data_IF_259503139470
#
_entry.id   IF_259503139470
#
_cell.length_a   1.000
_cell.length_b   1.000
_cell.length_c   1.000
_cell.angle_alpha   90.00
_cell.angle_beta   90.00
_cell.angle_gamma   90.00
#
_symmetry.space_group_name_H-M   'P 1'
#
loop_
_entity.id
_entity.type
_entity.pdbx_description
1 polymer ?
#
# COMPACT_ATOMS: atom_id res chain seq x y z
N UNK A 1 -12.19 -8.23 -18.71
CA UNK A 1 -11.22 -7.81 -17.97
C UNK A 1 -11.86 -6.50 -17.46
N UNK A 2 -12.40 -6.10 -16.02
CA UNK A 2 -12.81 -4.81 -16.11
C UNK A 2 -11.57 -3.94 -16.12
N UNK A 3 -11.63 -2.64 -16.81
CA UNK A 3 -10.91 -1.70 -16.75
C UNK A 3 -10.43 -1.07 -15.33
N UNK A 4 -10.44 -1.84 -14.10
CA UNK A 4 -10.17 -1.21 -12.98
C UNK A 4 -9.08 -1.30 -12.36
N UNK A 5 -8.99 -0.10 -11.62
CA UNK A 5 -7.54 -0.18 -10.84
C UNK A 5 -7.32 -0.86 -9.75
N UNK A 6 -6.21 -1.81 -9.55
CA UNK A 6 -5.88 -2.20 -7.73
C UNK A 6 -4.56 -1.80 -7.63
N UNK A 7 -4.84 -1.25 -6.27
CA UNK A 7 -3.82 -0.31 -5.47
C UNK A 7 -3.08 0.64 -6.24
N UNK A 8 -3.94 0.94 -7.28
CA UNK A 8 -3.43 2.23 -8.54
C UNK A 8 -2.71 1.99 -9.50
N UNK A 9 -2.90 0.38 -9.68
CA UNK A 9 -2.36 0.17 -10.91
C UNK A 9 -3.07 -0.14 -11.85
N UNK A 10 -3.05 -0.05 -12.90
CA UNK A 10 -3.81 0.06 -13.94
C UNK A 10 -4.31 -1.26 -14.45
N UNK A 11 -5.12 -2.14 -15.33
CA UNK A 11 -5.03 -3.42 -15.91
C UNK A 11 -3.45 -3.60 -17.08
N UNK A 12 -3.29 -3.33 -17.65
CA UNK A 12 -1.93 -2.77 -18.47
C UNK A 12 -1.00 -3.04 -17.56
N UNK A 13 -0.48 -2.34 -16.65
CA UNK A 13 0.81 -3.15 -15.68
C UNK A 13 0.25 -4.04 -15.16
N UNK A 14 -1.41 -4.94 -14.66
CA UNK A 14 -1.42 -5.69 -14.22
C UNK A 14 -0.75 -7.29 -14.74
N UNK A 15 -1.12 -6.68 -16.39
CA UNK A 15 -1.21 -8.00 -16.69
C UNK A 15 0.46 -8.27 -17.35
N UNK A 16 1.06 -7.42 -17.23
CA UNK A 16 2.39 -7.72 -17.43
C UNK A 16 3.13 -8.98 -16.32
N UNK A 17 2.97 -9.05 -15.56
CA UNK A 17 3.66 -9.96 -14.42
C UNK A 17 3.37 -11.19 -14.64
N UNK A 18 2.64 -11.87 -15.23
CA UNK A 18 2.91 -13.46 -15.63
C UNK A 18 3.84 -13.72 -17.24
N UNK A 19 3.82 -12.70 -18.00
CA UNK A 19 4.43 -12.66 -18.83
C UNK A 19 6.22 -12.83 -18.40
N UNK A 20 6.37 -11.83 -17.46
CA UNK A 20 7.54 -11.68 -16.77
C UNK A 20 7.93 -13.09 -16.27
N UNK A 21 7.15 -13.30 -15.55
CA UNK A 21 7.39 -14.51 -14.33
C UNK A 21 7.88 -16.18 -15.78
N UNK A 22 7.26 -16.16 -16.60
CA UNK A 22 7.55 -17.11 -17.78
C UNK A 22 8.45 -16.27 -18.07
N UNK A 23 9.12 -15.46 -18.62
CA UNK A 23 10.36 -15.14 -18.90
C UNK A 23 11.78 -15.59 -17.84
N UNK A 24 11.29 -15.21 -16.93
CA UNK A 24 12.08 -15.40 -15.68
C UNK A 24 12.56 -17.02 -15.35
N UNK A 25 11.58 -17.54 -15.19
CA UNK A 25 11.28 -18.71 -14.97
C UNK A 25 11.22 -20.16 -15.37
N UNK A 26 10.71 -19.80 -16.24
CA UNK A 26 10.67 -21.10 -17.68
C UNK A 26 8.78 -21.90 -16.82
N UNK A 27 8.51 -21.36 -16.26
CA UNK A 27 7.18 -22.18 -15.29
C UNK A 27 6.12 -20.95 -15.64
N UNK A 28 4.65 -21.99 -15.78
CA UNK A 28 3.54 -21.65 -16.07
C UNK A 28 2.39 -20.42 -14.90
N UNK A 29 3.18 -20.82 -14.21
CA UNK A 29 2.46 -20.31 -12.92
C UNK A 29 3.59 -19.88 -11.63
N UNK A 30 3.39 -19.27 -10.78
CA UNK A 30 4.26 -19.40 -9.07
C UNK A 30 3.37 -20.23 -8.39
N UNK A 31 4.16 -19.99 -7.25
CA UNK A 31 3.59 -21.19 -5.89
C UNK A 31 2.72 -22.79 -5.93
N UNK A 32 3.78 -23.55 -7.29
CA UNK A 32 2.54 -24.36 -7.67
C UNK A 32 3.21 -25.75 -6.50
N UNK A 33 1.84 -26.11 -5.64
CA UNK A 33 2.17 -26.85 -4.81
C UNK A 33 2.45 -26.40 -3.19
N UNK A 34 1.72 -24.95 -3.09
CA UNK A 34 2.23 -24.05 -1.93
C UNK A 34 0.90 -23.99 -1.65
N UNK A 35 0.60 -24.20 0.07
CA UNK A 35 -1.11 -23.99 0.30
C UNK A 35 -1.47 -22.49 0.16
N UNK A 36 -2.53 -22.24 0.60
CA UNK A 36 -3.11 -20.71 0.43
C UNK A 36 -2.04 -20.01 1.79
N UNK A 37 -1.90 -19.06 1.31
CA UNK A 37 -0.81 -17.87 2.41
C UNK A 37 -2.31 -17.00 2.81
N UNK A 38 -3.42 -17.07 2.73
CA UNK A 38 -5.05 -16.74 4.08
C UNK A 38 -5.10 -17.67 4.78
N UNK A 39 -5.56 -18.85 4.43
CA UNK A 39 -6.57 -19.74 4.93
C UNK A 39 -5.65 -21.15 5.26
N UNK A 40 -4.14 -21.26 4.71
CA UNK A 40 -3.53 -22.65 4.87
C UNK A 40 -4.19 -23.97 4.20
N UNK A 41 -5.26 -23.85 3.57
CA UNK A 41 -5.49 -24.72 2.73
C UNK A 41 -4.62 -25.31 1.64
N UNK A 42 -4.13 -26.53 1.84
CA UNK A 42 -3.31 -27.59 1.24
C UNK A 42 -3.57 -27.53 -0.21
N UNK A 43 -4.86 -28.15 -0.17
CA UNK A 43 -5.52 -28.73 -1.78
C UNK A 43 -6.25 -27.19 -2.39
N UNK A 44 -5.28 -26.23 -2.35
CA UNK A 44 -5.65 -24.95 -3.50
C UNK A 44 -5.28 -25.51 -4.67
N UNK A 45 -6.09 -25.06 -5.99
CA UNK A 45 -6.06 -25.00 -6.93
C UNK A 45 -5.14 -24.76 -7.75
N UNK A 46 -3.60 -25.48 -8.75
CA UNK A 46 -2.79 -24.69 -9.00
C UNK A 46 -3.12 -23.42 -10.01
N UNK A 47 -2.35 -22.30 -10.19
CA UNK A 47 -2.20 -21.27 -10.48
C UNK A 47 -2.96 -20.08 -10.09
N UNK A 48 -3.34 -20.35 -8.93
CA UNK A 48 -4.49 -19.55 -8.26
C UNK A 48 -3.56 -18.67 -7.50
N UNK A 49 -3.44 -17.29 -7.26
CA UNK A 49 -2.10 -16.51 -6.94
C UNK A 49 -3.13 -14.88 -6.80
N UNK A 50 -2.40 -14.06 -5.58
CA UNK A 50 -2.27 -12.69 -5.85
C UNK A 50 -1.52 -12.17 -5.14
N UNK A 51 -1.36 -10.87 -6.40
CA UNK A 51 -0.35 -9.84 -6.05
C UNK A 51 -0.75 -8.51 -5.35
N UNK A 52 0.07 -8.31 -4.51
CA UNK A 52 -0.88 -6.76 -3.71
C UNK A 52 0.13 -5.57 -4.77
N UNK A 53 1.57 -5.95 -4.99
CA UNK A 53 2.67 -5.30 -5.65
C UNK A 53 3.22 -5.62 -7.41
N UNK A 54 2.44 -4.47 -8.10
CA UNK A 54 2.52 -5.12 -9.97
C UNK A 54 4.23 -3.69 -10.16
N UNK A 55 4.76 -3.56 -9.10
CA UNK A 55 5.82 -2.63 -9.62
C UNK A 55 6.85 -3.58 -10.49
N UNK A 56 7.96 -2.98 -11.09
CA UNK A 56 9.05 -3.32 -11.94
C UNK A 56 9.99 -3.16 -10.99
N UNK A 57 11.01 -4.28 -10.49
CA UNK A 57 11.11 -5.44 -11.41
C UNK A 57 10.52 -6.55 -10.36
N UNK A 58 9.04 -7.07 -10.72
CA UNK A 58 8.23 -8.18 -10.21
C UNK A 58 8.79 -9.13 -9.13
N UNK A 59 8.13 -8.95 -7.98
CA UNK A 59 8.75 -10.19 -7.10
C UNK A 59 7.40 -10.59 -6.68
N UNK A 60 7.67 -12.00 -6.38
CA UNK A 60 7.07 -13.23 -6.30
C UNK A 60 6.92 -14.23 -4.91
N UNK A 61 7.37 -12.69 -3.87
CA UNK A 61 7.76 -13.39 -3.05
C UNK A 61 6.63 -12.30 -1.72
N UNK A 62 6.28 -12.88 -0.50
CA UNK A 62 5.93 -11.68 0.60
C UNK A 62 6.59 -10.86 0.72
N UNK A 63 6.15 -9.55 1.07
CA UNK A 63 4.67 -9.16 1.08
C UNK A 63 3.96 -8.59 -0.73
N UNK A 64 5.06 -9.12 -1.61
CA UNK A 64 4.86 -8.39 -2.90
C UNK A 64 3.57 -9.59 -3.19
N UNK A 65 3.46 -10.65 -3.52
CA UNK A 65 2.70 -12.15 -3.91
C UNK A 65 2.57 -12.84 -3.10
N UNK A 66 1.29 -13.82 -3.56
CA UNK A 66 0.98 -14.57 -2.29
C UNK A 66 0.42 -16.17 -2.56
N UNK A 67 0.61 -16.79 -2.82
CA UNK A 67 -0.34 -18.09 -3.27
C UNK A 67 -1.79 -17.94 -2.65
N UNK A 68 -3.07 -17.96 -3.63
CA UNK A 68 -4.46 -17.96 -2.53
C UNK A 68 -5.53 -18.80 -3.62
N UNK A 69 -6.31 -19.68 -2.27
CA UNK A 69 -7.09 -19.75 -3.24
C UNK A 69 -8.07 -18.89 -3.83
N UNK A 70 -8.82 -19.15 -4.82
CA UNK A 70 -9.96 -18.49 -5.04
C UNK A 70 -11.23 -17.93 -4.18
N UNK A 71 -11.52 -18.69 -3.30
CA UNK A 71 -12.06 -17.78 -2.24
C UNK A 71 -11.90 -17.03 -1.61
N UNK A 72 -10.58 -16.94 -0.73
CA UNK A 72 -9.63 -16.33 -0.61
C UNK A 72 -9.54 -15.14 -1.28
N UNK A 73 -9.23 -14.99 -2.50
CA UNK A 73 -8.96 -14.05 -3.59
C UNK A 73 -9.86 -13.30 -3.98
N UNK A 74 -11.13 -13.89 -4.26
CA UNK A 74 -12.44 -13.29 -4.18
C UNK A 74 -13.18 -12.44 -3.07
N UNK A 75 -12.78 -12.70 -1.96
CA UNK A 75 -13.14 -12.05 -0.97
C UNK A 75 -11.98 -10.74 -0.80
N UNK A 76 -11.01 -11.15 -0.95
CA UNK A 76 -10.13 -9.82 -0.76
C UNK A 76 -10.00 -9.08 -1.62
N UNK A 77 -10.37 -9.24 -2.62
CA UNK A 77 -11.33 -8.37 -3.92
C UNK A 77 -12.44 -7.66 -3.21
N UNK A 78 -13.16 -8.09 -2.78
CA UNK A 78 -14.71 -8.04 -2.41
C UNK A 78 -14.66 -7.27 -0.86
N UNK A 79 -13.11 -6.61 -0.16
CA UNK A 79 -13.04 -6.45 0.86
C UNK A 79 -13.66 -4.57 0.87
N UNK A 80 -13.01 -4.23 -0.10
CA UNK A 80 -13.73 -2.68 -0.68
C UNK A 80 -14.92 -2.00 -0.36
N UNK A 81 -16.17 -3.33 -1.31
CA UNK A 81 -17.33 -3.25 -1.33
C UNK A 81 -18.53 -3.92 -0.55
N UNK A 82 -17.78 -4.78 0.59
CA UNK A 82 -17.95 -5.95 1.64
C UNK A 82 -19.11 -5.05 2.45
N UNK A 83 -20.33 -5.61 3.64
CA UNK A 83 -21.12 -4.86 4.45
C UNK A 83 -19.93 -4.65 5.53
N UNK A 84 -19.96 -3.33 6.04
CA UNK A 84 -19.74 -3.24 7.14
C UNK A 84 -19.77 -4.20 7.94
N UNK A 85 -18.21 -5.18 8.38
CA UNK A 85 -17.91 -5.84 9.56
C UNK A 85 -17.66 -7.26 8.57
N UNK A 86 -18.14 -7.71 7.36
CA UNK A 86 -18.24 -8.84 6.93
C UNK A 86 -16.80 -8.98 6.45
N UNK A 87 -15.94 -8.20 6.09
CA UNK A 87 -14.65 -8.25 5.95
C UNK A 87 -13.70 -9.36 7.54
N UNK A 88 -14.14 -8.45 8.16
CA UNK A 88 -13.77 -8.81 10.11
C UNK A 88 -14.21 -10.00 9.93
N UNK A 89 -15.67 -10.39 10.10
CA UNK A 89 -16.18 -11.54 10.29
C UNK A 89 -15.80 -12.83 9.04
N UNK A 90 -14.56 -12.29 7.87
CA UNK A 90 -13.82 -13.55 7.13
C UNK A 90 -13.08 -13.57 7.70
N UNK A 91 -12.33 -12.64 8.14
CA UNK A 91 -11.18 -12.43 8.82
C UNK A 91 -11.05 -13.59 10.32
N UNK A 92 -11.85 -13.38 11.27
CA UNK A 92 -12.34 -14.37 12.43
C UNK A 92 -12.18 -15.43 12.09
N UNK A 93 -13.61 -15.80 11.19
CA UNK A 93 -13.15 -17.53 10.40
C UNK A 93 -12.26 -18.19 9.87
N UNK A 94 -11.00 -17.43 9.12
CA UNK A 94 -10.03 -17.57 8.94
C UNK A 94 -8.99 -18.13 10.07
N UNK A 95 -9.07 -17.26 11.56
CA UNK A 95 -8.42 -17.24 12.47
C UNK A 95 -9.16 -19.10 13.11
N UNK A 96 -10.31 -18.93 13.29
CA UNK A 96 -10.49 -19.86 13.79
C UNK A 96 -10.49 -21.47 13.17
N UNK A 97 -9.45 -21.27 12.13
CA UNK A 97 -8.65 -22.28 11.35
C UNK A 97 -9.88 -22.69 10.22
N UNK A 98 -10.82 -21.90 9.72
CA UNK A 98 -11.81 -22.77 8.75
C UNK A 98 -11.37 -21.48 7.32
N UNK A 99 -11.52 -22.57 6.15
CA UNK A 99 -10.82 -22.60 4.74
C UNK A 99 -11.59 -21.35 4.17
N UNK A 100 -11.29 -20.78 2.86
CA UNK A 100 -11.81 -19.66 2.55
C UNK A 100 -13.67 -20.36 1.99
N UNK A 101 -13.27 -21.23 1.11
CA UNK A 101 -14.15 -22.09 0.26
C UNK A 101 -15.22 -22.93 1.85
N UNK A 102 -14.86 -22.52 3.01
CA UNK A 102 -16.08 -23.05 3.91
C UNK A 102 -17.03 -21.78 4.25
N UNK A 103 -16.49 -21.02 4.23
CA UNK A 103 -17.14 -19.65 4.85
C UNK A 103 -18.30 -19.34 4.05
N UNK A 104 -18.99 -19.49 3.10
CA UNK A 104 -20.45 -19.13 2.73
C UNK A 104 -21.18 -20.73 3.31
N UNK A 105 -20.61 -21.86 3.04
CA UNK A 105 -21.08 -23.29 3.50
C UNK A 105 -21.67 -23.36 5.01
N UNK A 106 -20.47 -22.69 5.92
CA UNK A 106 -20.83 -22.93 7.21
C UNK A 106 -22.00 -21.48 7.95
N UNK A 107 -22.00 -20.51 6.97
CA UNK A 107 -22.18 -19.40 7.29
C UNK A 107 -23.32 -18.93 6.21
N UNK A 108 -24.88 -19.20 6.40
CA UNK A 108 -25.82 -18.64 5.02
C UNK A 108 -25.72 -17.06 5.91
N UNK A 109 -26.20 -16.68 4.16
CA UNK A 109 -26.25 -15.59 4.50
C UNK A 109 -26.78 -14.38 5.29
N UNK A 110 -28.57 -14.36 5.52
CA UNK A 110 -28.61 -13.92 7.10
C UNK A 110 -27.48 -14.20 8.41
N UNK A 111 -27.03 -15.36 8.65
CA UNK A 111 -26.25 -15.19 9.91
C UNK A 111 -24.92 -14.63 9.14
N UNK A 112 -24.50 -14.57 8.50
CA UNK A 112 -23.32 -13.35 7.66
C UNK A 112 -23.58 -11.84 8.22
N UNK A 113 -24.73 -11.62 7.80
CA UNK A 113 -25.43 -10.37 7.87
C UNK A 113 -25.79 -9.87 9.24
N UNK A 114 -25.79 -10.75 9.96
CA UNK A 114 -26.64 -10.13 11.47
C UNK A 114 -25.17 -10.35 12.10
N UNK A 115 -24.23 -11.24 11.92
CA UNK A 115 -22.70 -11.06 12.66
C UNK A 115 -21.77 -9.90 12.14
N UNK A 116 -21.72 -9.58 11.22
CA UNK A 116 -21.39 -8.51 10.56
C UNK A 116 -21.91 -6.76 10.68
N UNK A 117 -22.87 -6.56 11.33
CA UNK A 117 -23.56 -5.69 11.63
C UNK A 117 -23.62 -5.29 13.38
N UNK A 118 -23.07 -6.79 13.94
CA UNK A 118 -23.16 -6.81 15.01
C UNK A 118 -21.23 -5.90 15.45
N UNK A 119 -20.48 -6.79 14.68
CA UNK A 119 -19.01 -6.30 14.38
C UNK A 119 -19.33 -4.70 13.79
N UNK A 120 -19.79 -4.56 13.04
CA UNK A 120 -20.03 -2.71 12.95
C UNK A 120 -20.50 -2.39 14.17
N UNK A 121 -21.82 -2.34 14.40
CA UNK A 121 -21.76 -1.93 15.83
C UNK A 121 -20.72 -2.15 17.04
N UNK A 122 -19.42 -2.38 16.94
CA UNK A 122 -18.45 -2.84 17.82
C UNK A 122 -18.51 -3.44 18.99
N UNK A 123 -19.59 -4.69 18.61
CA UNK A 123 -19.86 -5.84 19.54
C UNK A 123 -18.54 -6.91 19.19
N UNK A 124 -18.02 -7.79 20.33
CA UNK A 124 -17.09 -8.65 20.11
C UNK A 124 -17.75 -9.87 19.29
N UNK A 125 -17.05 -10.54 18.98
CA UNK A 125 -17.64 -11.89 17.77
C UNK A 125 -16.59 -12.14 18.12
N UNK A 126 -17.19 -13.84 18.43
CA UNK A 126 -16.61 -14.81 18.56
C UNK A 126 -16.98 -15.75 17.81
N UNK A 127 -16.22 -17.08 17.26
CA UNK A 127 -16.40 -18.07 16.16
C UNK A 127 -15.99 -19.72 17.00
N UNK A 128 -16.69 -20.12 17.00
CA UNK A 128 -15.81 -21.61 17.44
C UNK A 128 -14.67 -21.52 16.71
N UNK A 129 -13.94 -22.62 17.02
CA UNK A 129 -12.33 -23.29 16.57
C UNK A 129 -13.08 -24.31 15.84
N UNK A 130 -12.46 -24.29 14.57
CA UNK A 130 -12.95 -25.24 13.19
C UNK A 130 -11.83 -25.96 13.38
N UNK A 131 -10.60 -25.21 13.20
CA UNK A 131 -9.38 -26.24 13.15
C UNK A 131 -8.03 -25.09 14.14
N UNK A 132 -7.15 -26.88 14.94
CA UNK A 132 -6.10 -25.88 15.05
C UNK A 132 -5.10 -24.83 13.76
N UNK A 133 -4.61 -23.93 13.97
CA UNK A 133 -4.17 -23.34 12.64
C UNK A 133 -2.29 -22.21 13.94
N UNK A 134 -1.90 -22.84 13.18
CA UNK A 134 -0.17 -22.11 13.20
C UNK A 134 -0.37 -20.71 13.59
N UNK A 135 0.45 -19.95 14.42
CA UNK A 135 0.34 -18.42 14.93
C UNK A 135 1.28 -17.95 13.28
N UNK A 136 0.79 -17.06 12.59
CA UNK A 136 1.43 -16.17 11.75
C UNK A 136 1.32 -14.92 11.65
N UNK A 137 1.38 -14.58 10.40
CA UNK A 137 1.80 -13.35 9.78
C UNK A 137 0.00 -12.35 10.04
N UNK A 138 -0.57 -13.33 9.54
CA UNK A 138 -1.98 -12.51 9.16
C UNK A 138 -2.00 -10.94 8.38
N UNK A 139 -1.11 -11.31 7.32
CA UNK A 139 -1.08 -10.03 7.11
C UNK A 139 -2.53 -9.57 6.20
N UNK A 140 -3.18 -10.18 6.11
CA UNK A 140 -4.79 -9.88 5.77
C UNK A 140 -5.18 -8.67 6.11
N UNK A 141 -5.21 -9.25 7.63
CA UNK A 141 -5.69 -8.04 9.07
C UNK A 141 -5.00 -6.48 8.96
N UNK A 142 -3.98 -6.54 8.07
CA UNK A 142 -3.54 -5.22 7.83
C UNK A 142 -3.36 -4.41 6.60
N UNK A 143 -4.60 -5.15 5.69
CA UNK A 143 -4.84 -4.62 4.37
C UNK A 143 -5.95 -3.98 4.46
N UNK A 144 -5.53 -2.61 3.89
CA UNK A 144 -7.36 -1.45 4.15
C UNK A 144 -8.05 -2.00 3.38
N UNK A 145 -9.31 -1.24 3.79
CA UNK A 145 -11.07 -1.22 3.24
C UNK A 145 -11.13 -0.35 2.66
N UNK A 146 -9.98 1.55 2.80
CA UNK A 146 -10.86 2.11 1.96
C UNK A 146 -10.58 1.81 0.37
N UNK A 147 -11.95 2.20 -0.06
CA UNK A 147 -11.95 1.79 -1.68
C UNK A 147 -11.36 3.36 -2.42
N UNK A 148 -11.16 4.48 -1.67
CA UNK A 148 -10.06 5.41 -2.48
C UNK A 148 -8.69 4.17 -2.51
N UNK A 149 -8.13 3.47 -2.11
CA UNK A 149 -6.55 2.49 -1.94
C UNK A 149 -6.76 2.28 -2.93
N UNK A 150 -8.15 1.73 -4.13
CA UNK A 150 -8.05 0.81 -5.64
C UNK A 150 -7.76 1.97 -6.52
N UNK A 151 -7.46 3.13 -6.54
CA UNK A 151 -6.86 4.38 -7.69
C UNK A 151 -5.66 4.78 -6.95
N UNK A 152 -5.22 4.47 -5.33
CA UNK A 152 -4.81 6.04 -5.16
C UNK A 152 -3.10 5.21 -5.11
N UNK A 153 -1.99 6.12 -5.35
CA UNK A 153 -0.88 5.57 -5.30
C UNK A 153 -0.29 5.38 -4.26
N UNK A 154 -1.12 5.77 -3.01
CA UNK A 154 -0.16 5.44 -1.52
C UNK A 154 -0.68 3.88 -1.09
N UNK A 155 -1.55 3.27 -2.06
CA UNK A 155 -2.16 2.06 -1.53
C UNK A 155 -0.75 1.04 -2.78
N UNK A 156 -0.13 1.40 -3.24
CA UNK A 156 0.93 0.58 -3.64
C UNK A 156 2.12 0.30 -2.81
N UNK A 157 2.34 -0.97 -2.51
CA UNK A 157 3.71 -1.39 -1.27
C UNK A 157 4.74 -1.23 -1.76
N UNK A 158 5.15 -0.81 -3.20
CA UNK A 158 6.16 -0.33 -3.64
C UNK A 158 6.07 0.56 -4.56
N UNK A 159 6.71 1.87 -4.80
CA UNK A 159 6.87 2.64 -5.63
C UNK A 159 6.88 1.75 -7.13
N UNK A 160 6.60 2.70 -8.44
CA UNK A 160 6.41 2.30 -10.04
C UNK A 160 7.51 2.37 -10.18
N UNK A 161 8.74 3.08 -9.89
CA UNK A 161 9.73 3.05 -10.10
C UNK A 161 11.13 2.86 -8.75
N UNK A 162 11.97 2.36 -8.91
CA UNK A 162 12.84 1.91 -7.27
C UNK A 162 13.41 3.15 -6.93
N UNK A 163 13.23 3.32 -6.05
CA UNK A 163 13.54 4.88 -5.19
C UNK A 163 14.46 4.48 -4.37
N UNK A 164 15.88 5.42 -4.06
CA UNK A 164 16.40 5.09 -3.10
C UNK A 164 15.72 4.60 -1.74
N UNK A 165 16.70 3.84 -0.52
CA UNK A 165 16.15 3.30 0.51
C UNK A 165 16.53 4.36 1.45
N UNK A 166 15.78 3.67 2.86
CA UNK A 166 16.08 4.71 4.06
C UNK A 166 17.84 5.45 4.74
N UNK A 167 18.80 4.69 3.68
CA UNK A 167 20.50 5.12 4.63
C UNK A 167 20.52 5.60 3.19
N UNK A 168 20.30 5.72 2.24
CA UNK A 168 20.77 6.48 0.93
C UNK A 168 20.06 7.65 1.68
N UNK A 169 18.58 8.07 1.57
CA UNK A 169 17.71 9.68 2.15
C UNK A 169 18.84 10.11 2.97
N UNK A 170 19.11 9.31 4.17
CA UNK A 170 19.93 10.06 5.10
C UNK A 170 20.81 10.01 5.47
N UNK A 171 21.76 10.30 4.12
CA UNK A 171 22.74 10.23 3.81
C UNK A 171 22.78 11.52 3.04
N UNK A 172 21.64 11.68 2.25
CA UNK A 172 21.23 13.12 0.97
C UNK A 172 20.79 14.35 2.11
N UNK A 173 20.63 13.80 3.00
CA UNK A 173 20.16 14.69 3.79
C UNK A 173 20.72 15.42 4.87
N UNK A 174 21.77 14.98 5.43
CA UNK A 174 22.90 15.05 5.76
C UNK A 174 23.95 15.89 4.78
N UNK A 175 23.57 15.44 3.71
CA UNK A 175 24.97 16.24 2.42
C UNK A 175 24.17 17.51 2.00
N UNK A 176 22.73 17.59 1.81
CA UNK A 176 22.08 18.93 1.28
C UNK A 176 22.31 19.52 2.55
N UNK A 177 22.46 19.75 3.88
CA UNK A 177 22.47 20.56 4.68
C UNK A 177 21.01 21.12 5.41
N UNK A 178 19.90 20.53 5.43
CA UNK A 178 19.03 20.95 5.82
C UNK A 178 18.58 21.74 6.69
N UNK A 179 17.71 23.23 6.39
CA UNK A 179 17.27 23.69 7.22
C UNK A 179 16.39 23.63 8.25
N UNK A 180 16.68 24.12 9.45
CA UNK A 180 15.45 23.68 10.36
C UNK A 180 13.83 23.81 9.36
N UNK A 181 13.75 24.75 8.56
CA UNK A 181 12.46 25.41 7.94
C UNK A 181 12.27 23.83 7.13
N UNK A 182 13.15 23.09 6.28
CA UNK A 182 13.16 21.69 5.35
C UNK A 182 12.76 20.66 6.13
N UNK A 183 13.54 20.24 7.57
CA UNK A 183 12.86 19.38 8.61
C UNK A 183 11.58 19.63 8.99
N UNK A 184 11.17 20.48 9.45
CA UNK A 184 9.32 21.14 10.16
C UNK A 184 8.75 20.54 8.71
N UNK A 185 9.08 20.73 7.17
CA UNK A 185 7.90 20.87 6.13
C UNK A 185 8.29 19.18 6.23
N UNK A 186 9.57 18.68 5.85
CA UNK A 186 9.30 17.53 5.60
C UNK A 186 8.45 16.22 6.60
N UNK A 187 8.72 16.38 8.18
CA UNK A 187 8.38 16.10 9.16
C UNK A 187 6.81 15.70 9.10
N UNK A 188 5.99 17.05 8.80
CA UNK A 188 4.60 17.54 8.80
C UNK A 188 3.96 16.34 7.47
N UNK A 189 4.47 15.98 6.63
CA UNK A 189 4.07 15.49 5.76
C UNK A 189 4.25 13.81 5.98
N UNK A 190 5.74 13.52 6.87
CA UNK A 190 5.69 11.96 7.39
C UNK A 190 4.98 12.12 8.26
N UNK A 191 4.87 12.51 8.77
CA UNK A 191 3.90 12.16 10.52
C UNK A 191 2.14 12.63 9.80
N UNK A 192 1.55 12.95 9.04
CA UNK A 192 0.53 13.42 8.75
C UNK A 192 -0.31 11.96 7.89
N UNK A 193 -1.56 11.64 8.56
CA UNK A 193 -2.20 10.04 8.07
C UNK A 193 -1.96 9.37 6.75
N UNK A 194 -1.56 8.30 6.96
CA UNK A 194 -1.05 7.49 5.66
C UNK A 194 0.19 8.40 5.06
N UNK A 195 0.89 9.00 5.75
CA UNK A 195 1.92 10.58 4.62
C UNK A 195 1.54 11.03 3.73
N UNK A 196 0.25 11.49 3.83
CA UNK A 196 -0.70 12.09 2.93
C UNK A 196 -0.70 13.51 3.27
N UNK A 197 -0.53 14.11 2.42
CA UNK A 197 -0.71 15.79 2.75
C UNK A 197 -0.90 16.53 1.31
N UNK A 198 -2.07 17.64 1.55
CA UNK A 198 -2.44 19.05 0.38
C UNK A 198 -1.33 19.53 0.70
N UNK A 199 -0.75 20.69 -0.64
CA UNK A 199 0.27 21.34 -0.35
C UNK A 199 -0.29 22.88 0.70
N UNK A 200 -1.79 22.69 0.39
CA UNK A 200 -2.49 23.71 1.53
C UNK A 200 -1.66 23.24 2.99
N UNK A 201 -2.29 22.24 3.03
CA UNK A 201 -1.79 21.95 4.45
C UNK A 201 -0.72 21.73 5.22
N UNK A 202 0.60 21.38 4.26
CA UNK A 202 1.59 21.98 4.19
C UNK A 202 2.25 23.13 4.52
N UNK A 203 1.55 23.88 3.73
CA UNK A 203 2.02 25.82 4.10
C UNK A 203 1.79 26.24 5.56
N UNK A 204 0.29 25.76 5.63
CA UNK A 204 -0.34 25.72 7.09
C UNK A 204 0.50 25.41 7.95
N UNK A 205 0.78 24.60 8.03
CA UNK A 205 1.39 23.34 9.45
C UNK A 205 2.54 23.83 9.67
N UNK A 206 3.64 23.85 8.33
CA UNK A 206 4.67 24.01 8.31
C UNK A 206 5.33 25.65 7.92
N UNK A 207 4.48 26.43 7.48
CA UNK A 207 4.86 27.71 7.06
C UNK A 207 3.87 29.02 7.80
N UNK A 208 3.27 28.17 8.70
CA UNK A 208 1.79 29.21 9.59
C UNK A 208 1.48 30.01 8.08
N UNK A 209 1.17 30.08 6.89
CA UNK A 209 0.53 30.53 5.90
C UNK A 209 -0.25 29.54 5.12
N UNK A 210 -1.67 30.55 4.71
CA UNK A 210 -2.29 29.58 3.92
C UNK A 210 -2.00 29.66 2.38
N UNK A 211 -0.23 29.35 1.96
CA UNK A 211 0.03 29.90 0.71
C UNK A 211 0.48 28.29 0.24
N UNK A 212 -0.25 27.65 -0.86
CA UNK A 212 0.29 26.36 -1.36
C UNK A 212 1.34 26.39 -2.56
N UNK A 213 1.22 27.79 -2.84
CA UNK A 213 2.42 27.85 -3.84
C UNK A 213 3.53 28.04 -3.51
N UNK A 214 3.91 28.56 -2.29
CA UNK A 214 4.77 29.09 -2.00
C UNK A 214 5.59 27.25 -1.41
N UNK A 215 4.54 26.81 -0.62
CA UNK A 215 4.86 25.22 -0.61
C UNK A 215 5.25 24.04 -1.12
N UNK A 216 4.31 24.32 -2.52
CA UNK A 216 4.96 23.31 -4.09
C UNK A 216 6.55 23.84 -4.59
N UNK A 217 6.90 25.19 -4.26
CA UNK A 217 8.12 26.00 -4.50
C UNK A 217 9.26 25.40 -3.80
N UNK A 218 8.79 25.45 -2.34
CA UNK A 218 9.44 25.08 -1.20
C UNK A 218 10.37 23.55 -1.72
N UNK A 219 9.05 22.43 -1.60
CA UNK A 219 9.07 21.04 -1.63
C UNK A 219 9.69 20.80 -2.92
N UNK A 220 9.22 21.58 -4.45
CA UNK A 220 10.04 20.96 -5.60
C UNK A 220 11.62 21.71 -5.53
N UNK A 221 12.12 22.62 -4.75
CA UNK A 221 13.61 22.91 -4.21
C UNK A 221 14.48 22.11 -3.83
N UNK A 222 13.49 21.51 -2.63
CA UNK A 222 14.10 20.74 -2.03
C UNK A 222 14.04 19.30 -2.76
N UNK A 223 13.35 18.58 -3.19
CA UNK A 223 13.15 17.37 -3.86
C UNK A 223 14.30 17.63 -5.09
N UNK A 224 14.32 18.67 -6.05
CA UNK A 224 15.56 19.09 -6.79
C UNK A 224 16.62 18.78 -6.09
N UNK A 225 16.93 19.64 -5.10
CA UNK A 225 18.35 19.40 -4.75
C UNK A 225 18.77 17.59 -4.01
N UNK A 226 17.99 17.33 -4.04
CA UNK A 226 18.18 15.86 -3.52
C UNK A 226 18.50 14.84 -4.73
N UNK A 227 17.14 14.97 -5.49
CA UNK A 227 17.83 14.66 -6.95
C UNK A 227 18.94 14.26 -7.49
N UNK A 228 19.55 15.77 -7.55
CA UNK A 228 21.07 15.90 -8.12
C UNK A 228 22.07 14.95 -6.93
N UNK A 229 21.89 15.03 -5.69
CA UNK A 229 22.54 14.52 -4.81
C UNK A 229 22.61 12.84 -4.96
N UNK A 230 21.20 12.77 -4.79
CA UNK A 230 20.80 10.65 -5.66
C UNK A 230 21.06 10.29 -6.70
N UNK A 231 21.80 11.15 -7.92
CA UNK A 231 21.98 10.86 -9.05
C UNK A 231 20.33 10.06 -9.57
N UNK A 232 19.11 10.44 -8.96
CA UNK A 232 17.94 9.79 -9.55
C UNK A 232 17.50 11.16 -10.68
N UNK A 233 16.67 10.18 -11.71
CA UNK A 233 16.33 10.96 -12.66
C UNK A 233 14.58 11.14 -12.75
N UNK A 234 14.48 12.17 -12.65
CA UNK A 234 12.94 12.23 -12.06
C UNK A 234 11.59 11.87 -13.29
N UNK A 235 10.60 12.23 -12.44
CA UNK A 235 9.35 11.57 -13.66
C UNK A 235 9.55 12.97 -14.71
N UNK A 236 8.62 12.90 -16.04
CA UNK A 236 9.10 13.86 -16.68
C UNK A 236 7.01 14.35 -16.51
N UNK A 237 7.30 15.65 -16.68
CA UNK A 237 5.67 16.10 -17.50
C UNK A 237 5.80 16.25 -19.38
N UNK A 238 4.43 16.16 -19.77
CA UNK A 238 4.16 16.23 -20.98
C UNK A 238 4.86 16.96 -21.64
N UNK A 239 5.19 18.13 -21.03
CA UNK A 239 6.18 19.40 -21.90
C UNK A 239 7.93 18.85 -21.75
N UNK A 240 7.85 18.02 -21.03
CA UNK A 240 9.30 16.98 -20.76
C UNK A 240 9.96 17.69 -19.57
N UNK A 241 9.73 18.94 -18.65
CA UNK A 241 9.77 19.31 -17.55
C UNK A 241 9.74 18.53 -16.81
N UNK A 242 10.96 18.29 -15.32
CA UNK A 242 11.20 17.46 -14.28
C UNK A 242 9.52 17.98 -13.08
N UNK A 243 9.28 16.57 -12.54
CA UNK A 243 8.27 16.30 -11.84
C UNK A 243 9.25 16.27 -10.40
N UNK A 244 10.65 17.04 -10.14
CA UNK A 244 11.14 16.87 -8.70
C UNK A 244 10.92 15.88 -7.73
N UNK A 245 9.64 16.28 -7.30
CA UNK A 245 8.92 16.05 -6.33
C UNK A 245 8.63 14.56 -6.51
N UNK A 246 8.69 13.89 -7.12
CA UNK A 246 8.33 11.96 -7.93
C UNK A 246 9.55 11.50 -6.92
N UNK A 247 10.64 12.15 -6.81
CA UNK A 247 11.54 11.04 -5.73
C UNK A 247 11.24 10.65 -4.58
N UNK A 248 10.25 12.56 -4.01
CA UNK A 248 9.57 12.17 -2.57
C UNK A 248 8.67 11.66 -2.24
N UNK A 249 7.71 11.93 -2.80
CA UNK A 249 5.85 11.61 -2.70
C UNK A 249 5.51 11.06 -3.99
N UNK A 250 4.42 10.02 -4.11
CA UNK A 250 3.65 10.22 -5.18
C UNK A 250 2.39 11.36 -4.98
N UNK A 251 1.86 11.69 -6.15
CA UNK A 251 1.09 12.51 -6.37
C UNK A 251 0.11 12.37 -6.86
N UNK A 252 -1.20 12.39 -6.74
CA UNK A 252 -2.99 12.15 -7.17
C UNK A 252 -3.87 12.89 -7.31
N UNK A 253 -4.77 13.34 -7.73
CA UNK A 253 -5.85 13.85 -7.69
C UNK A 253 -7.39 12.85 -6.83
N UNK A 254 -7.69 12.86 -5.83
CA UNK A 254 -9.23 12.20 -5.39
C UNK A 254 -9.86 12.83 -6.07
N UNK A 255 -11.32 12.26 -6.29
CA UNK A 255 -12.17 12.66 -6.69
C UNK A 255 -13.05 13.85 -5.94
N UNK A 256 -13.34 15.24 -6.28
CA UNK A 256 -14.01 16.38 -5.55
C UNK A 256 -13.15 16.89 -4.26
N UNK A 257 -11.59 16.59 -4.29
CA UNK A 257 -10.64 16.79 -3.43
C UNK A 257 -9.26 17.26 -3.93
N UNK A 258 -8.66 18.24 -3.18
CA UNK A 258 -7.43 19.18 -3.57
C UNK A 258 -6.18 17.74 -3.77
N UNK A 259 -5.28 18.22 -4.49
CA UNK A 259 -4.44 17.13 -5.35
C UNK A 259 -3.55 16.85 -3.57
N UNK A 260 -3.46 15.51 -3.59
CA UNK A 260 -2.65 14.99 -2.39
C UNK A 260 -1.09 14.49 -2.96
N UNK A 261 -0.41 14.76 -2.06
CA UNK A 261 0.88 14.19 -2.32
C UNK A 261 0.99 13.26 -1.12
N UNK A 262 1.70 11.69 -1.51
CA UNK A 262 2.22 10.62 -0.83
C UNK A 262 3.07 10.47 -0.87
N UNK A 263 4.24 10.58 0.63
CA UNK A 263 5.48 10.78 1.00
C UNK A 263 5.76 8.63 0.70
N UNK A 264 6.94 8.38 -0.01
CA UNK A 264 7.42 7.46 -0.34
C UNK A 264 7.90 7.01 1.26
N UNK A 265 7.66 5.44 1.64
CA UNK A 265 8.42 4.99 3.06
C UNK A 265 9.23 5.00 3.36
N UNK A 266 10.42 5.05 2.58
CA UNK A 266 11.64 4.98 2.85
C UNK A 266 12.32 6.65 3.18
N UNK A 267 11.14 7.50 2.42
CA UNK A 267 11.84 8.73 2.64
C UNK A 267 11.09 8.87 4.63
N UNK A 268 9.73 8.89 4.37
CA UNK A 268 9.28 9.09 6.07
C UNK A 268 9.82 8.59 7.16
N UNK A 269 11.05 6.98 6.90
CA UNK A 269 11.67 6.80 7.75
C UNK A 269 12.51 8.07 8.09
N UNK A 270 13.50 7.90 7.16
CA UNK A 270 14.67 9.06 7.29
C UNK A 270 14.22 10.36 7.68
N UNK A 271 13.05 10.63 7.32
CA UNK A 271 12.52 11.88 8.34
C UNK A 271 12.02 12.05 9.73
N UNK A 272 12.20 11.01 10.24
CA UNK A 272 11.74 10.62 11.18
C UNK A 272 12.73 10.00 12.14
N UNK A 273 13.83 9.51 11.70
CA UNK A 273 15.29 9.05 12.21
C UNK A 273 16.16 10.62 12.37
N UNK A 274 15.90 11.59 11.81
CA UNK A 274 16.29 12.85 11.71
C UNK A 274 16.00 13.57 13.36
N UNK A 275 15.00 13.08 13.75
CA UNK A 275 14.45 13.82 14.55
C UNK A 275 15.46 13.25 16.01
N UNK A 276 15.61 11.74 16.20
CA UNK A 276 15.76 11.54 17.26
C UNK A 276 17.54 11.98 17.85
N UNK A 277 18.45 12.13 16.52
CA UNK A 277 19.96 12.65 16.38
C UNK A 277 19.78 14.04 17.17
N UNK A 278 18.51 14.83 17.31
CA UNK A 278 18.70 15.87 17.99
C UNK A 278 18.58 16.38 18.87
N UNK A 279 17.70 15.66 19.49
CA UNK A 279 17.30 15.27 21.08
C UNK A 279 18.44 14.43 21.91
N UNK A 280 19.34 14.07 21.56
CA UNK A 280 20.53 13.45 22.22
C UNK A 280 21.72 13.84 22.03
#
# INVERSE_FOLDING_TARGET
>A
MSNAHYNGYSWQQRAKIMPAYRRLTGRNAPFEGEPCAMCSDPDRPQGEWHSEDYSEPFSFQPPESYPLCKPCHARLHKRFNSVPGEWELFCLHLEAGGYGSEFVKLRSLPDRQALSERIAAGHKVELPVIRARQPGSYWWRSLTLDPESLVAPWARPRPLRPRPDEAAFRLAFEEAGLSDRDIAFLRVHADAPRRTVTMRLLAQEALSKDDPKTANLLYGKLAGRLTSLLQWEPDLRDDGSPIWMSLLAEGWWPPGREYEWTMVPSVAEAVRSLVVRKAA
#
